data_IF_533713679429
#
_entry.id   IF_533713679429
#
_cell.length_a   1.000
_cell.length_b   1.000
_cell.length_c   1.000
_cell.angle_alpha   90.00
_cell.angle_beta   90.00
_cell.angle_gamma   90.00
#
_symmetry.space_group_name_H-M   'P 1'
#
loop_
_entity.id
_entity.type
_entity.pdbx_description
1 polymer ?
#
# COMPACT_ATOMS: atom_id res chain seq x y z
N UNK A 1 5.36 24.11 6.01
CA UNK A 1 5.00 22.11 6.54
C UNK A 1 3.98 22.15 5.57
N UNK A 2 4.23 21.33 4.40
CA UNK A 2 2.98 20.84 3.44
C UNK A 2 2.27 19.94 4.68
N UNK A 3 1.00 19.94 3.93
CA UNK A 3 0.22 18.77 4.24
C UNK A 3 0.16 17.06 3.95
N UNK A 4 0.58 16.35 4.68
CA UNK A 4 0.82 14.93 3.84
C UNK A 4 -0.21 14.16 3.07
N UNK A 5 0.25 13.35 2.24
CA UNK A 5 -0.55 12.39 1.61
C UNK A 5 -1.31 11.15 2.33
N UNK A 6 -2.66 10.61 2.41
CA UNK A 6 -2.97 9.73 2.15
C UNK A 6 -3.19 8.58 1.06
N UNK A 7 -2.77 7.90 0.68
CA UNK A 7 -3.15 6.81 -0.75
C UNK A 7 -3.76 5.70 0.06
N UNK A 8 -5.02 5.90 -0.11
CA UNK A 8 -5.47 3.99 -0.31
C UNK A 8 -5.30 3.39 -1.50
N UNK A 9 -4.80 2.00 -1.80
CA UNK A 9 -4.58 1.27 -2.54
C UNK A 9 -4.83 -0.52 -2.57
N UNK A 10 -5.31 -1.37 -3.03
CA UNK A 10 -5.53 -2.27 -3.68
C UNK A 10 -3.95 -3.16 -3.65
N UNK A 11 -4.09 -3.98 -2.37
CA UNK A 11 -3.06 -5.36 -3.01
C UNK A 11 -3.03 -7.05 -3.58
N UNK A 12 -4.32 -7.01 -4.33
CA UNK A 12 -4.27 -8.13 -5.24
C UNK A 12 -5.21 -8.96 -4.41
N UNK A 13 -5.46 -10.01 -4.62
CA UNK A 13 -5.99 -10.86 -4.53
C UNK A 13 -5.28 -11.71 -3.42
N UNK A 14 -4.01 -11.99 -3.41
CA UNK A 14 -2.74 -12.74 -2.09
C UNK A 14 -1.94 -12.70 -3.20
N UNK A 15 -1.42 -12.88 -4.40
CA UNK A 15 -0.49 -13.24 -4.84
C UNK A 15 -0.04 -11.76 -5.30
N UNK A 16 1.79 -11.67 -4.43
CA UNK A 16 1.87 -10.54 -4.58
C UNK A 16 2.54 -10.28 -6.10
N UNK A 17 2.35 -11.01 -6.82
CA UNK A 17 2.69 -10.08 -8.63
C UNK A 17 2.04 -9.76 -9.41
N UNK A 18 0.14 -10.32 -8.95
CA UNK A 18 -0.39 -9.28 -9.36
C UNK A 18 -1.49 -7.91 -9.01
N UNK A 19 -0.25 -7.13 -8.06
CA UNK A 19 -0.43 -5.99 -7.39
C UNK A 19 -0.21 -4.99 -8.91
N UNK A 20 -1.15 -3.92 -8.80
CA UNK A 20 -0.23 -2.86 -9.88
C UNK A 20 0.93 -2.01 -9.61
N UNK A 21 1.77 -1.67 -10.40
CA UNK A 21 2.43 -0.69 -10.57
C UNK A 21 2.72 0.54 -9.68
N UNK A 22 1.82 0.91 -9.59
CA UNK A 22 1.23 1.97 -9.25
C UNK A 22 1.51 1.93 -7.58
N UNK A 23 0.45 0.62 -7.39
CA UNK A 23 0.58 0.62 -5.72
C UNK A 23 2.02 0.14 -5.15
N UNK A 24 2.43 -0.88 -6.02
CA UNK A 24 4.28 -0.89 -5.61
C UNK A 24 4.92 0.00 -5.45
N UNK A 25 4.81 0.89 -6.11
CA UNK A 25 5.70 2.41 -6.00
C UNK A 25 5.69 3.05 -5.17
N UNK A 26 4.20 3.25 -4.75
CA UNK A 26 3.93 4.10 -3.26
C UNK A 26 3.65 3.64 -2.19
N UNK A 27 3.59 1.79 -2.31
CA UNK A 27 4.07 1.46 -0.98
C UNK A 27 6.05 1.44 -0.64
N UNK A 28 6.36 1.42 -1.93
CA UNK A 28 7.82 1.40 -2.05
C UNK A 28 9.09 2.66 -1.27
N UNK A 29 7.83 4.04 -1.35
CA UNK A 29 7.86 5.18 -1.24
C UNK A 29 7.63 5.73 -0.31
N UNK A 30 6.81 5.15 0.65
CA UNK A 30 5.64 5.62 1.38
C UNK A 30 6.30 5.24 2.89
N UNK A 31 6.48 6.26 3.70
CA UNK A 31 6.95 6.21 4.96
C UNK A 31 6.82 5.43 5.88
N UNK A 32 5.39 5.61 5.98
CA UNK A 32 4.66 4.93 6.89
C UNK A 32 3.46 3.93 6.19
N UNK A 33 3.22 2.49 6.26
CA UNK A 33 2.02 1.74 5.89
C UNK A 33 1.62 1.31 7.02
N UNK A 34 -0.09 1.49 6.47
CA UNK A 34 -1.39 1.28 7.35
C UNK A 34 -1.71 -0.42 6.95
N UNK A 35 -1.97 -1.43 7.29
CA UNK A 35 -3.02 -2.67 6.41
C UNK A 35 -3.31 -3.21 7.62
N UNK A 36 -4.77 -4.01 7.65
CA UNK A 36 -4.96 -4.66 8.41
C UNK A 36 -4.33 -5.92 9.00
N UNK A 37 -4.39 -6.21 10.04
CA UNK A 37 -3.50 -7.42 10.71
C UNK A 37 -5.13 -8.46 10.54
N UNK A 38 -5.39 -9.23 9.82
CA UNK A 38 -6.67 -10.57 9.93
C UNK A 38 -5.54 -11.42 11.14
N UNK A 39 -6.05 -11.20 12.63
CA UNK A 39 -5.66 -12.43 13.66
C UNK A 39 -6.74 -13.45 13.18
N UNK A 40 -5.76 -14.74 12.67
CA UNK A 40 -6.41 -15.79 12.97
C UNK A 40 -5.67 -16.62 14.58
#
# INVERSE_FOLDING_TARGET
MGKGRLYGVGVGPGDPELVTLKALRLLKSSPVVAYQLQKG
#
